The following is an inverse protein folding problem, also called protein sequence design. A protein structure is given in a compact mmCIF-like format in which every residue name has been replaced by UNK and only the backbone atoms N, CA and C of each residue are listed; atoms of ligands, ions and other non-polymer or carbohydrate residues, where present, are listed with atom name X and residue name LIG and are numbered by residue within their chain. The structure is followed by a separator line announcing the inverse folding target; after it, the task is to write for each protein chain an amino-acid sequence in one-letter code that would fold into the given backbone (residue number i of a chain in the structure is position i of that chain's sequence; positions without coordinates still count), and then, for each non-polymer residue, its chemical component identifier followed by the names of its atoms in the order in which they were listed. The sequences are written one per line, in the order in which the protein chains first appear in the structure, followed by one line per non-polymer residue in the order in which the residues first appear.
data_IF_256291721304
#
_entry.id   IF_256291721304
#
_cell.length_a   1.000
_cell.length_b   1.000
_cell.length_c   1.000
_cell.angle_alpha   90.00
_cell.angle_beta   90.00
_cell.angle_gamma   90.00
#
_symmetry.space_group_name_H-M   'P 1'
#
loop_
_entity.id
_entity.type
_entity.pdbx_description
1 polymer ?
#
# COMPACT_ATOMS: atom_id res chain seq x y z
N UNK A 1 -9.02 20.99 14.81
CA UNK A 1 -8.00 21.36 14.12
C UNK A 1 -6.78 22.08 13.85
N UNK A 2 -7.87 23.00 14.36
CA UNK A 2 -6.90 24.11 14.59
C UNK A 2 -5.86 24.46 15.52
N UNK A 3 -6.24 23.01 16.28
CA UNK A 3 -5.32 23.49 18.01
C UNK A 3 -3.64 22.61 17.43
N UNK A 4 -3.93 21.26 16.08
CA UNK A 4 -2.87 21.09 15.19
C UNK A 4 -2.50 21.36 14.03
N UNK A 5 -3.21 21.89 13.31
CA UNK A 5 -2.83 22.54 12.53
C UNK A 5 -2.45 24.32 12.20
N UNK A 6 -2.87 24.96 13.37
CA UNK A 6 -3.36 26.53 13.18
C UNK A 6 -4.24 27.33 12.68
N UNK A 7 -4.19 28.51 13.35
CA UNK A 7 -5.35 29.24 12.78
C UNK A 7 -6.06 29.23 11.75
N UNK A 8 -5.28 28.97 10.40
CA UNK A 8 -5.58 29.38 8.99
C UNK A 8 -6.55 28.13 8.56
N UNK A 9 -6.64 27.28 8.81
CA UNK A 9 -7.37 25.90 8.63
C UNK A 9 -8.53 26.61 9.24
N UNK A 10 -9.31 27.42 9.70
CA UNK A 10 -10.63 28.17 9.87
C UNK A 10 -10.79 28.98 8.70
N UNK A 11 -9.90 29.64 7.34
CA UNK A 11 -10.48 29.73 6.50
C UNK A 11 -10.97 28.80 5.27
N UNK A 12 -11.08 27.51 5.50
CA UNK A 12 -10.13 26.49 4.45
C UNK A 12 -12.15 26.60 4.21
N UNK A 13 -12.29 26.35 2.94
CA UNK A 13 -13.46 25.79 2.31
C UNK A 13 -13.38 24.73 1.97
N UNK A 14 -14.53 23.89 2.48
CA UNK A 14 -14.75 22.05 1.69
C UNK A 14 -14.82 22.17 0.59
N UNK A 15 -14.01 21.66 -0.61
CA UNK A 15 -14.28 21.55 -2.12
C UNK A 15 -14.89 20.31 -2.28
N UNK A 16 -14.22 19.11 -1.96
CA UNK A 16 -14.72 17.84 -2.25
C UNK A 16 -14.51 16.50 -0.83
N UNK A 17 -15.52 15.74 -0.74
CA UNK A 17 -14.91 14.30 -0.05
C UNK A 17 -15.63 13.36 -1.54
N UNK A 18 -14.51 11.52 -1.27
CA UNK A 18 -14.77 10.74 -2.06
C UNK A 18 -14.67 10.03 -1.10
N UNK A 19 -15.58 8.70 -0.62
CA UNK A 19 -15.85 7.23 -0.52
C UNK A 19 -14.95 6.40 -1.09
N UNK A 20 -13.73 5.72 -0.70
CA UNK A 20 -13.64 4.80 -1.80
C UNK A 20 -13.46 3.47 -0.52
N UNK A 21 -14.46 2.68 -0.52
CA UNK A 21 -14.41 1.58 0.11
C UNK A 21 -13.02 0.97 0.16
N UNK A 22 -12.38 -0.03 0.95
CA UNK A 22 -11.04 -1.20 0.88
C UNK A 22 -10.17 0.26 0.12
N UNK A 23 -10.19 1.65 0.79
CA UNK A 23 -8.93 2.22 -0.08
C UNK A 23 -7.45 2.03 0.55
N UNK A 24 -7.21 0.58 1.46
CA UNK A 24 -6.13 0.49 2.24
C UNK A 24 -6.05 -0.84 2.73
N UNK A 25 -5.23 -1.60 2.84
CA UNK A 25 -4.92 -2.93 3.19
C UNK A 25 -5.21 -2.89 4.63
N UNK A 26 -6.09 -4.32 5.60
CA UNK A 26 -5.86 -4.01 6.94
C UNK A 26 -4.14 -3.90 7.60
N UNK A 27 -3.96 -3.21 8.18
CA UNK A 27 -2.32 -3.13 8.75
C UNK A 27 -2.18 -3.51 9.95
N UNK A 28 -3.55 -4.27 10.78
CA UNK A 28 -3.69 -4.17 12.03
C UNK A 28 -2.65 -5.17 12.33
N UNK A 29 -1.65 -4.96 13.62
CA UNK A 29 -0.37 -6.01 14.32
C UNK A 29 -1.22 -7.20 13.69
N UNK A 30 -0.58 -8.70 13.43
CA UNK A 30 0.90 -8.56 12.90
C UNK A 30 0.90 -8.80 11.47
N UNK A 31 0.41 -7.44 10.69
CA UNK A 31 0.14 -6.86 9.39
C UNK A 31 1.96 -7.48 8.79
N UNK A 32 2.77 -7.21 9.15
CA UNK A 32 4.09 -7.04 8.64
C UNK A 32 4.79 -8.57 8.98
N UNK A 33 4.41 -9.66 9.41
CA UNK A 33 4.35 -10.68 10.04
C UNK A 33 3.94 -12.02 8.90
N UNK A 34 4.39 -12.57 7.93
CA UNK A 34 6.15 -12.37 7.60
C UNK A 34 6.53 -10.85 6.90
N UNK A 35 7.39 -10.48 6.71
CA UNK A 35 7.91 -9.02 6.45
C UNK A 35 7.31 -8.48 4.73
N UNK A 36 7.30 -9.91 4.45
CA UNK A 36 6.82 -9.71 2.88
C UNK A 36 5.76 -11.20 2.17
N UNK A 37 4.55 -10.94 2.04
CA UNK A 37 3.56 -11.84 1.38
C UNK A 37 3.88 -12.09 -0.31
N UNK A 38 4.67 -11.41 -1.28
CA UNK A 38 4.40 -10.88 -2.63
C UNK A 38 5.57 -11.70 -2.94
N UNK A 39 5.36 -12.29 -4.17
CA UNK A 39 6.07 -13.68 -4.84
C UNK A 39 5.19 -14.30 -5.72
N UNK A 40 6.21 -15.53 -6.09
CA UNK A 40 5.02 -16.69 -6.63
C UNK A 40 4.10 -17.21 -6.00
N UNK A 41 3.14 -17.47 -6.56
CA UNK A 41 1.58 -17.69 -5.91
C UNK A 41 1.54 -19.62 -6.35
N UNK A 42 1.72 -19.44 -7.57
CA UNK A 42 1.22 -20.89 -8.54
C UNK A 42 2.46 -21.12 -10.02
N UNK A 43 2.74 -21.96 -10.54
CA UNK A 43 2.97 -22.03 -12.52
C UNK A 43 2.71 -20.93 -12.55
N UNK A 44 3.26 -20.04 -13.19
CA UNK A 44 3.12 -18.65 -14.04
C UNK A 44 2.18 -17.64 -13.19
N UNK A 45 1.65 -17.89 -11.92
CA UNK A 45 0.95 -16.58 -10.86
C UNK A 45 2.06 -16.19 -10.09
N UNK A 46 2.00 -14.87 -9.78
CA UNK A 46 3.00 -13.92 -9.04
C UNK A 46 2.04 -13.03 -8.48
N UNK A 47 2.71 -12.83 -7.26
CA UNK A 47 1.69 -11.52 -6.28
C UNK A 47 2.43 -10.74 -5.94
N UNK A 48 2.21 -9.16 -6.07
CA UNK A 48 2.25 -8.07 -5.83
C UNK A 48 1.74 -6.68 -5.44
N UNK A 49 2.06 -5.97 -4.56
CA UNK A 49 1.01 -4.72 -3.90
C UNK A 49 0.89 -4.30 -2.88
N UNK A 50 0.67 -3.47 -2.49
CA UNK A 50 0.75 -2.76 -0.76
C UNK A 50 0.40 -3.51 0.12
N UNK A 51 -0.48 -4.60 0.03
CA UNK A 51 -0.76 -5.64 1.23
C UNK A 51 0.66 -6.63 0.74
N UNK A 52 1.17 -6.63 -0.07
CA UNK A 52 2.31 -8.03 0.15
C UNK A 52 3.04 -7.23 0.83
N UNK A 53 3.44 -6.30 1.21
CA UNK A 53 4.80 -5.61 1.58
C UNK A 53 4.13 -4.55 3.10
N UNK A 54 4.79 -3.30 3.00
CA UNK A 54 4.21 -2.20 3.97
C UNK A 54 2.67 -1.20 2.65
N UNK A 55 1.43 -1.15 3.94
CA UNK A 55 0.66 -0.70 3.14
C UNK A 55 0.97 0.85 2.42
N UNK A 56 1.78 0.76 1.58
CA UNK A 56 2.02 2.22 1.36
C UNK A 56 2.43 2.23 -0.50
N UNK A 57 2.20 3.75 -0.66
CA UNK A 57 2.76 3.33 -2.45
C UNK A 57 4.17 2.73 -2.83
N UNK A 58 4.95 3.25 -1.99
CA UNK A 58 6.71 2.79 -2.20
C UNK A 58 6.56 1.07 -1.79
N UNK A 59 5.21 0.28 -0.69
CA UNK A 59 5.79 -1.04 -0.87
C UNK A 59 5.01 -1.72 -1.64
N UNK A 60 4.02 -1.02 -2.25
CA UNK A 60 3.44 -1.41 -3.86
C UNK A 60 4.78 -1.46 -4.95
N UNK A 61 5.11 -0.50 -4.64
CA UNK A 61 6.41 -0.49 -5.87
C UNK A 61 7.61 -1.43 -5.99
N UNK A 62 7.60 -1.52 -4.77
CA UNK A 62 9.13 -2.30 -4.22
C UNK A 62 8.33 -4.00 -4.14
N UNK A 63 7.18 -4.21 -3.95
CA UNK A 63 6.55 -5.86 -4.17
C UNK A 63 7.13 -6.01 -5.65
N UNK A 64 6.30 -4.85 -6.46
CA UNK A 64 6.23 -5.09 -8.19
C UNK A 64 7.43 -5.65 -8.65
N UNK A 65 8.73 -4.50 -8.09
CA UNK A 65 10.14 -4.53 -8.21
C UNK A 65 10.45 -6.54 -8.23
N UNK A 66 10.07 -6.45 -6.85
CA UNK A 66 10.71 -8.10 -6.69
C UNK A 66 10.12 -9.10 -7.52
N UNK A 67 8.57 -9.19 -7.47
CA UNK A 67 8.54 -9.85 -8.59
C UNK A 67 8.82 -9.69 -9.95
N UNK A 68 9.16 -8.66 -10.63
CA UNK A 68 9.52 -8.93 -12.20
C UNK A 68 10.85 -9.04 -11.84
N UNK A 69 11.35 -8.67 -10.87
CA UNK A 69 12.98 -9.50 -11.46
C UNK A 69 12.94 -11.15 -10.55
N UNK A 70 12.21 -11.45 -10.06
CA UNK A 70 11.80 -13.01 -9.56
C UNK A 70 11.49 -13.81 -11.07
N UNK A 71 10.69 -13.19 -12.33
CA UNK A 71 9.89 -13.54 -12.87
C UNK A 71 11.25 -13.60 -13.99
N UNK A 72 12.17 -12.92 -14.20
CA UNK A 72 12.76 -12.62 -15.30
C UNK A 72 14.04 -13.43 -14.61
N UNK A 73 14.46 -14.45 -13.76
CA UNK A 73 15.33 -15.08 -13.45
C UNK A 73 14.23 -16.51 -13.54
N UNK A 74 13.19 -16.92 -14.22
CA UNK A 74 12.36 -18.07 -13.84
C UNK A 74 11.97 -18.55 -15.68
N UNK A 75 12.33 -17.32 -16.35
CA UNK A 75 12.14 -17.13 -17.33
C UNK A 75 13.57 -18.59 -18.54
#
# INVERSE_FOLDING_TARGET
MSDWCGPLVKHWHFLKAYDTPQALPDQRPPFLQPLSRGGALAPGIWVCGDYTETGSINGALASGRKVAEALLKSL
#
